data_IF_665515815007
#
_entry.id   IF_665515815007
#
_cell.length_a   1.000
_cell.length_b   1.000
_cell.length_c   1.000
_cell.angle_alpha   90.00
_cell.angle_beta   90.00
_cell.angle_gamma   90.00
#
_symmetry.space_group_name_H-M   'P 1'
#
loop_
_entity.id
_entity.type
_entity.pdbx_description
1 polymer ?
#
# COMPACT_ATOMS: atom_id res chain seq x y z
N UNK A 1 11.75 -29.83 11.71
CA UNK A 1 10.96 -29.40 11.41
C UNK A 1 10.46 -29.18 10.43
N UNK A 2 9.40 -29.09 9.53
CA UNK A 2 9.29 -28.86 8.09
C UNK A 2 9.46 -27.66 7.37
N UNK A 3 10.86 -27.21 7.24
CA UNK A 3 10.94 -25.79 6.49
C UNK A 3 9.73 -25.13 5.34
N UNK A 4 8.22 -24.57 5.86
CA UNK A 4 7.80 -24.47 4.51
C UNK A 4 8.48 -23.36 4.35
N UNK A 5 7.71 -23.45 2.62
CA UNK A 5 8.63 -22.24 1.58
C UNK A 5 8.24 -21.46 2.06
N UNK A 6 8.34 -19.97 1.40
CA UNK A 6 7.88 -18.67 2.17
C UNK A 6 6.00 -18.87 1.13
N UNK A 7 6.09 -19.31 -0.25
CA UNK A 7 4.82 -19.63 -0.98
C UNK A 7 3.30 -20.52 0.16
N UNK A 8 4.39 -21.43 0.46
CA UNK A 8 3.64 -22.01 1.66
C UNK A 8 2.89 -21.64 2.84
N UNK A 9 4.02 -20.63 3.04
CA UNK A 9 3.15 -20.05 4.21
C UNK A 9 2.45 -19.39 4.04
N UNK A 10 2.40 -18.58 3.18
CA UNK A 10 1.50 -17.58 2.96
C UNK A 10 -0.04 -18.08 2.02
N UNK A 11 0.06 -19.04 1.53
CA UNK A 11 -1.17 -19.95 1.00
C UNK A 11 -1.57 -20.34 2.85
N UNK A 12 -0.78 -20.73 3.61
CA UNK A 12 -1.13 -21.42 4.97
C UNK A 12 -2.20 -20.05 5.65
N UNK A 13 -1.50 -18.64 5.81
CA UNK A 13 -2.21 -17.40 6.33
C UNK A 13 -3.62 -17.12 5.86
N UNK A 14 -3.31 -17.54 4.65
CA UNK A 14 -4.59 -16.94 3.51
C UNK A 14 -5.59 -17.86 4.19
N UNK A 15 -5.68 -18.90 4.34
CA UNK A 15 -7.04 -20.17 4.79
C UNK A 15 -7.34 -19.75 6.46
N UNK A 16 -5.87 -19.35 6.95
CA UNK A 16 -6.54 -19.05 8.42
C UNK A 16 -7.65 -17.66 8.14
N UNK A 17 -7.12 -16.47 7.26
CA UNK A 17 -7.43 -15.61 7.41
C UNK A 17 -9.08 -15.54 6.52
N UNK A 18 -9.56 -16.64 5.49
CA UNK A 18 -10.29 -16.61 4.87
C UNK A 18 -11.56 -17.93 6.05
N UNK A 19 -11.09 -18.65 6.91
CA UNK A 19 -12.12 -19.19 7.93
C UNK A 19 -11.72 -17.94 9.10
N UNK A 20 -11.32 -17.11 9.50
CA UNK A 20 -11.79 -15.90 10.37
C UNK A 20 -12.89 -14.68 9.83
N UNK A 21 -12.94 -14.77 8.30
CA UNK A 21 -13.82 -14.06 7.62
C UNK A 21 -12.82 -12.20 6.91
N UNK A 22 -11.82 -12.97 7.28
CA UNK A 22 -10.68 -11.75 6.84
C UNK A 22 -9.65 -11.73 6.14
N UNK A 23 -9.99 -13.01 4.92
CA UNK A 23 -9.66 -13.53 4.08
C UNK A 23 -9.52 -12.55 2.79
N UNK A 24 -10.60 -11.60 2.53
CA UNK A 24 -10.32 -10.66 1.05
C UNK A 24 -9.83 -9.40 1.76
N UNK A 25 -9.69 -9.05 2.98
CA UNK A 25 -8.62 -8.39 3.70
C UNK A 25 -7.26 -8.60 3.22
N UNK A 26 -6.63 -9.87 3.62
CA UNK A 26 -5.66 -10.57 3.65
C UNK A 26 -4.91 -10.56 1.99
N UNK A 27 -5.85 -11.10 1.02
CA UNK A 27 -5.94 -11.26 -0.42
C UNK A 27 -5.27 -9.69 -0.99
N UNK A 28 -6.07 -8.38 -0.23
CA UNK A 28 -5.64 -6.93 -0.81
C UNK A 28 -4.48 -6.80 -0.05
N UNK A 29 -4.21 -7.49 1.10
CA UNK A 29 -2.50 -6.78 1.77
C UNK A 29 -1.35 -7.41 0.92
N UNK A 30 -1.75 -9.01 0.58
CA UNK A 30 -0.78 -9.49 -0.52
C UNK A 30 -0.53 -8.68 -1.57
N UNK A 31 -1.52 -8.43 -2.56
CA UNK A 31 -1.74 -7.97 -3.70
C UNK A 31 -0.91 -6.79 -3.31
N UNK A 32 -1.24 -5.52 -2.17
CA UNK A 32 -0.47 -4.69 -2.01
C UNK A 32 1.07 -4.66 -2.39
N UNK A 33 1.60 -5.86 -1.32
CA UNK A 33 2.71 -6.32 -1.24
C UNK A 33 3.70 -7.10 -1.88
N UNK A 34 3.42 -7.41 -2.89
CA UNK A 34 3.76 -7.92 -3.93
C UNK A 34 3.59 -7.44 -5.34
N UNK A 35 2.53 -6.63 -5.83
CA UNK A 35 2.77 -4.96 -6.98
C UNK A 35 3.66 -4.30 -6.37
N UNK A 36 4.81 -4.11 -7.72
CA UNK A 36 5.25 -2.73 -7.24
C UNK A 36 4.04 -1.98 -8.07
N UNK A 37 4.04 -1.22 -6.63
CA UNK A 37 2.88 0.03 -6.60
C UNK A 37 3.62 1.40 -6.94
N UNK A 38 4.94 1.57 -6.80
CA UNK A 38 6.08 2.85 -7.13
C UNK A 38 5.71 2.84 -8.39
N UNK A 39 5.15 4.48 -8.28
CA UNK A 39 5.00 5.72 -9.61
C UNK A 39 6.49 5.87 -10.22
N UNK A 40 7.08 6.20 -11.95
CA UNK A 40 7.51 6.51 -11.94
C UNK A 40 7.86 8.10 -11.44
N UNK A 41 9.32 8.32 -11.46
CA UNK A 41 9.46 9.84 -10.96
C UNK A 41 8.70 10.88 -11.53
N UNK A 42 8.82 10.65 -12.76
CA UNK A 42 8.13 11.90 -13.22
C UNK A 42 6.30 11.88 -13.14
N UNK A 43 6.08 10.70 -12.77
CA UNK A 43 4.43 11.10 -11.96
C UNK A 43 4.47 11.83 -10.25
N UNK A 44 5.26 11.28 -9.98
CA UNK A 44 5.72 11.35 -8.65
C UNK A 44 5.63 13.00 -8.62
N UNK A 45 6.88 13.69 -9.34
CA UNK A 45 7.02 15.13 -9.07
C UNK A 45 5.54 15.95 -9.77
N UNK A 46 4.96 15.40 -10.72
CA UNK A 46 3.44 15.86 -11.20
C UNK A 46 2.37 15.81 -10.01
N UNK A 47 2.62 14.44 -9.49
CA UNK A 47 1.58 14.49 -7.87
C UNK A 47 2.16 15.05 -7.05
N UNK A 48 3.39 15.57 -6.78
CA UNK A 48 3.90 16.29 -5.60
C UNK A 48 3.10 18.26 -5.99
N UNK A 49 3.22 18.62 -7.20
CA UNK A 49 2.84 19.41 -7.79
C UNK A 49 1.64 19.66 -7.60
N UNK A 50 0.69 18.52 -7.90
CA UNK A 50 -0.69 18.31 -7.67
C UNK A 50 -1.11 19.09 -6.16
N UNK A 51 0.08 18.16 -5.43
CA UNK A 51 -0.87 18.50 -4.13
C UNK A 51 -0.63 19.55 -3.18
N UNK A 52 0.57 19.71 -3.38
CA UNK A 52 1.03 21.65 -3.39
C UNK A 52 0.34 22.52 -3.92
N UNK A 53 -0.03 22.86 -4.83
CA UNK A 53 -0.72 23.68 -5.48
C UNK A 53 -2.05 23.63 -6.01
N UNK A 54 -2.38 22.05 -6.12
CA UNK A 54 -3.77 22.28 -6.44
C UNK A 54 -4.94 21.05 -5.28
N UNK A 55 -4.41 21.88 -3.91
CA UNK A 55 -5.24 21.30 -3.11
C UNK A 55 -5.35 22.91 -2.20
N UNK A 56 -6.28 23.65 -1.99
CA UNK A 56 -6.32 24.84 -1.19
C UNK A 56 -6.20 24.55 0.24
N UNK A 57 -6.81 23.00 0.87
CA UNK A 57 -6.04 23.11 2.15
C UNK A 57 -4.92 21.97 2.21
N UNK A 58 -3.72 21.73 1.38
CA UNK A 58 -2.81 21.32 1.43
C UNK A 58 -1.53 22.26 1.62
N UNK A 59 -2.26 23.59 0.66
CA UNK A 59 -1.39 25.25 0.45
C UNK A 59 -1.43 25.75 1.96
N UNK A 60 -2.78 25.77 2.61
CA UNK A 60 -2.00 26.60 3.86
C UNK A 60 -1.63 25.77 4.89
N UNK A 61 -1.23 24.13 5.27
CA UNK A 61 -0.53 23.83 5.89
C UNK A 61 0.95 24.25 5.67
N UNK A 62 1.57 24.57 4.31
CA UNK A 62 2.58 25.19 4.30
C UNK A 62 2.77 26.72 4.41
N UNK A 63 1.87 27.50 4.53
CA UNK A 63 2.09 28.76 5.13
C UNK A 63 2.16 28.31 6.58
N UNK A 64 1.90 27.98 7.26
CA UNK A 64 1.69 27.48 8.99
C UNK A 64 2.67 27.77 9.56
N UNK A 65 3.61 27.05 8.34
CA UNK A 65 5.26 26.24 9.00
C UNK A 65 6.39 27.77 8.62
N UNK A 66 5.86 28.81 8.21
CA UNK A 66 7.04 29.68 8.19
C UNK A 66 6.62 30.85 9.38
#
# INVERSE_FOLDING_TARGET
>A
MKNLSVNQKEQYKQRIADQQGVGDFMRQIISIESNDMSISSAEAEQRENRLKYGNPAAARLLDDLD
#
